data_IF_182604936963
#
_entry.id   IF_182604936963
#
_cell.length_a   1.000
_cell.length_b   1.000
_cell.length_c   1.000
_cell.angle_alpha   90.00
_cell.angle_beta   90.00
_cell.angle_gamma   90.00
#
_symmetry.space_group_name_H-M   'P 1'
#
loop_
_entity.id
_entity.type
_entity.pdbx_description
1 polymer ?
#
# COMPACT_ATOMS: atom_id res chain seq x y z
N UNK A 1 -16.97 -5.47 4.46
CA UNK A 1 -16.20 -4.41 4.62
C UNK A 1 -15.11 -4.65 6.24
N UNK A 2 -13.82 -4.28 6.08
CA UNK A 2 -13.51 -4.45 7.44
C UNK A 2 -13.50 -3.04 8.17
N UNK A 3 -13.44 -2.89 9.89
CA UNK A 3 -13.22 -1.79 10.10
C UNK A 3 -12.20 -1.85 11.11
N UNK A 4 -11.40 -0.75 11.64
CA UNK A 4 -10.43 -0.84 12.78
C UNK A 4 -10.70 -0.23 14.07
N UNK A 5 -10.34 -1.30 15.35
CA UNK A 5 -10.79 -0.88 16.37
C UNK A 5 -8.85 -0.13 16.81
N UNK A 6 -9.12 0.78 17.76
CA UNK A 6 -7.85 1.47 18.55
C UNK A 6 -7.08 -0.27 19.87
N UNK A 7 -6.23 -0.14 19.90
CA UNK A 7 -5.85 -1.31 20.94
C UNK A 7 -4.57 -0.39 21.52
N UNK A 8 -5.13 0.38 23.00
CA UNK A 8 -4.57 0.59 23.82
C UNK A 8 -3.24 0.03 24.10
N UNK A 9 -2.87 -1.37 23.75
CA UNK A 9 -1.43 -2.01 24.27
C UNK A 9 -0.52 -1.88 23.79
N UNK A 10 -1.13 -1.71 22.42
CA UNK A 10 0.25 -1.83 21.27
C UNK A 10 0.27 -0.21 20.99
N UNK A 11 -0.60 0.38 21.00
CA UNK A 11 -0.64 1.75 19.87
C UNK A 11 -0.98 1.76 19.09
N UNK A 12 -1.88 0.50 18.34
CA UNK A 12 -1.98 0.43 17.11
C UNK A 12 -3.55 0.13 16.71
N UNK A 13 -3.75 -0.40 15.77
CA UNK A 13 -5.32 -0.47 15.90
C UNK A 13 -5.22 -2.86 15.48
N UNK A 14 -6.27 -2.86 15.92
CA UNK A 14 -6.85 -4.52 15.70
C UNK A 14 -8.13 -3.98 14.34
N UNK A 15 -8.03 -5.26 13.33
CA UNK A 15 -9.17 -5.03 12.35
C UNK A 15 -10.41 -6.12 12.74
N UNK A 16 -11.12 -5.26 12.87
CA UNK A 16 -12.74 -6.36 13.02
C UNK A 16 -13.55 -6.32 11.95
N UNK A 17 -14.10 -7.46 12.15
CA UNK A 17 -15.39 -7.73 10.77
C UNK A 17 -16.60 -7.14 11.16
N UNK A 18 -16.68 -6.27 12.40
CA UNK A 18 -18.13 -5.53 12.57
C UNK A 18 -18.14 -4.29 11.14
N UNK A 19 -19.25 -3.99 10.66
CA UNK A 19 -19.47 -3.03 9.74
C UNK A 19 -19.76 -1.60 10.59
N UNK A 20 -18.97 -0.78 10.44
CA UNK A 20 -18.66 0.31 10.37
C UNK A 20 -18.93 1.13 9.04
N UNK A 21 -20.03 2.06 9.16
CA UNK A 21 -19.76 2.85 7.44
C UNK A 21 -18.34 3.33 7.21
N UNK A 22 -18.76 4.21 6.54
CA UNK A 22 -17.25 4.48 5.06
C UNK A 22 -16.15 4.51 6.17
N UNK A 23 -15.27 3.74 6.84
CA UNK A 23 -14.11 3.78 7.14
C UNK A 23 -13.64 4.56 6.15
N UNK A 24 -12.68 5.28 6.58
CA UNK A 24 -11.37 5.91 5.81
C UNK A 24 -10.40 5.22 6.24
N UNK A 25 -9.36 5.19 5.01
CA UNK A 25 -7.85 3.96 4.89
C UNK A 25 -6.95 4.93 6.24
N UNK A 26 -6.65 3.93 7.44
CA UNK A 26 -5.66 4.54 8.34
C UNK A 26 -4.47 4.14 7.72
N UNK A 27 -3.49 5.35 7.79
CA UNK A 27 -1.86 5.06 7.33
C UNK A 27 -1.26 5.18 8.66
N UNK A 28 -0.08 4.62 8.72
CA UNK A 28 1.13 4.70 9.87
C UNK A 28 2.20 6.17 9.10
N UNK A 29 2.29 6.95 10.62
CA UNK A 29 3.01 7.91 9.90
C UNK A 29 4.31 7.49 10.95
N UNK A 30 5.63 8.13 10.36
CA UNK A 30 7.02 7.66 10.51
C UNK A 30 7.61 8.96 11.26
N UNK A 31 8.60 8.47 11.41
CA UNK A 31 9.71 9.86 12.26
C UNK A 31 10.11 10.85 11.09
N UNK A 32 10.29 10.57 9.93
CA UNK A 32 10.64 11.86 9.16
C UNK A 32 9.26 12.33 8.78
N UNK A 33 8.12 12.36 8.44
CA UNK A 33 6.88 12.93 8.25
C UNK A 33 6.66 13.81 9.65
N UNK A 34 7.13 13.06 10.76
CA UNK A 34 6.86 14.33 12.12
C UNK A 34 7.72 15.11 11.88
N UNK A 35 9.64 15.22 11.46
CA UNK A 35 10.08 16.21 11.28
C UNK A 35 9.75 17.49 10.06
N UNK A 36 9.70 16.65 9.18
CA UNK A 36 8.95 17.38 7.64
C UNK A 36 7.88 18.41 8.22
N UNK A 37 7.47 17.97 9.00
CA UNK A 37 6.12 19.00 9.25
C UNK A 37 6.33 19.96 10.46
N UNK A 38 7.42 19.28 11.30
CA UNK A 38 7.77 20.47 12.77
C UNK A 38 7.11 20.30 13.79
N UNK A 39 6.71 19.04 13.84
CA UNK A 39 6.11 18.77 15.45
C UNK A 39 6.76 19.43 16.51
N UNK A 40 7.72 18.70 16.76
CA UNK A 40 8.94 19.49 17.51
C UNK A 40 8.87 20.75 18.05
N UNK A 41 8.75 21.77 17.12
CA UNK A 41 8.64 23.05 16.94
C UNK A 41 7.55 23.50 18.09
N UNK A 42 6.42 22.40 17.99
CA UNK A 42 4.98 22.39 18.81
C UNK A 42 5.25 21.73 20.35
N UNK A 43 6.51 21.40 20.61
CA UNK A 43 6.43 20.86 22.00
C UNK A 43 6.39 19.50 22.08
N UNK A 44 6.24 19.04 20.69
CA UNK A 44 5.98 17.54 20.73
C UNK A 44 7.38 17.05 21.06
N UNK A 45 7.74 15.39 21.57
CA UNK A 45 9.07 14.67 22.08
C UNK A 45 8.35 13.31 21.00
N UNK A 46 9.17 13.31 20.83
CA UNK A 46 9.31 11.68 20.11
C UNK A 46 10.68 10.51 19.61
N UNK A 47 10.83 9.57 19.95
CA UNK A 47 12.28 9.16 19.62
C UNK A 47 12.29 9.22 18.19
N UNK A 48 13.61 8.80 17.47
CA UNK A 48 14.22 8.70 15.94
C UNK A 48 14.27 7.07 15.95
N UNK A 49 12.83 6.63 15.27
CA UNK A 49 12.97 4.84 14.99
C UNK A 49 12.37 4.76 13.18
N UNK A 50 12.27 3.46 13.04
CA UNK A 50 11.42 3.06 11.80
C UNK A 50 10.00 2.31 12.40
N UNK A 51 9.67 2.86 13.66
CA UNK A 51 8.71 2.19 14.45
C UNK A 51 7.71 3.36 13.95
N UNK A 52 6.49 2.90 13.06
CA UNK A 52 5.31 4.04 13.58
C UNK A 52 5.16 4.84 14.94
N UNK A 53 4.83 5.87 14.63
CA UNK A 53 4.31 7.17 15.91
C UNK A 53 3.40 7.43 16.02
N UNK A 54 2.66 7.59 15.16
CA UNK A 54 1.44 8.19 15.02
C UNK A 54 0.47 7.61 13.91
N UNK A 55 -0.73 7.23 13.78
CA UNK A 55 -1.62 7.01 12.66
C UNK A 55 -2.42 8.74 12.08
N UNK A 56 -2.83 8.67 10.45
CA UNK A 56 -3.12 9.44 10.15
C UNK A 56 -5.18 8.93 8.81
N UNK A 57 -5.67 9.48 8.92
CA UNK A 57 -6.73 9.88 8.33
C UNK A 57 -6.74 10.73 7.04
N UNK A 58 -6.25 10.26 6.40
CA UNK A 58 -5.87 11.47 5.42
C UNK A 58 -5.33 12.56 5.53
N UNK A 59 -5.72 13.96 6.39
CA UNK A 59 -4.80 15.00 7.07
C UNK A 59 -4.85 14.93 8.37
N UNK A 60 -5.48 14.04 9.33
CA UNK A 60 -5.63 13.84 10.59
C UNK A 60 -5.11 12.80 10.97
N UNK A 61 -4.19 13.83 11.75
CA UNK A 61 -3.35 13.01 13.15
C UNK A 61 -4.03 12.08 14.33
N UNK A 62 -3.72 10.91 14.57
CA UNK A 62 -4.20 9.91 15.67
C UNK A 62 -2.95 9.80 16.27
N UNK A 63 -3.13 9.96 17.89
CA UNK A 63 -2.38 9.03 18.63
C UNK A 63 -3.19 8.73 19.65
N UNK A 64 -3.32 7.68 20.33
CA UNK A 64 -3.94 6.89 20.89
C UNK A 64 -5.12 6.78 20.82
N UNK A 65 -5.53 6.67 19.96
CA UNK A 65 -7.18 6.89 19.13
C UNK A 65 -7.92 8.51 18.94
N UNK A 66 -6.94 9.26 19.78
CA UNK A 66 -7.52 10.34 19.70
C UNK A 66 -7.03 11.92 18.72
N UNK A 67 -7.71 12.64 17.93
CA UNK A 67 -7.51 13.05 17.07
C UNK A 67 -6.44 14.57 17.66
N UNK A 68 -4.96 14.27 17.27
CA UNK A 68 -3.95 15.42 17.96
C UNK A 68 -3.49 16.72 17.00
N UNK A 69 -4.00 16.29 15.97
CA UNK A 69 -3.28 17.46 15.12
C UNK A 69 -4.08 16.87 13.81
N UNK A 70 -3.85 18.31 12.39
CA UNK A 70 -4.22 18.08 11.55
C UNK A 70 -3.45 18.70 10.86
N UNK A 71 -3.35 18.98 9.05
CA UNK A 71 -2.61 19.58 8.41
C UNK A 71 -3.60 20.33 7.81
N UNK A 72 -3.83 21.47 7.16
CA UNK A 72 -4.93 23.00 6.96
C UNK A 72 -3.81 23.20 5.62
N UNK A 73 -4.43 23.28 4.79
CA UNK A 73 -3.98 24.14 3.36
C UNK A 73 -3.54 23.46 1.95
N UNK A 74 -2.21 23.78 1.89
CA UNK A 74 -1.68 22.90 0.92
C UNK A 74 -2.57 22.88 -0.49
N UNK A 75 -2.08 23.51 -1.38
CA UNK A 75 -2.20 23.18 -3.02
C UNK A 75 -1.02 23.63 -3.88
N UNK A 76 -1.21 23.51 -5.23
CA UNK A 76 0.34 23.55 -6.16
C UNK A 76 1.39 24.81 -5.67
N UNK A 77 0.25 26.16 -4.77
CA UNK A 77 1.10 26.86 -4.21
C UNK A 77 1.74 27.56 -3.06
N UNK A 78 1.15 26.83 -2.49
CA UNK A 78 0.62 27.18 -0.53
C UNK A 78 1.45 25.55 -0.01
N UNK A 79 2.40 25.45 0.79
CA UNK A 79 2.91 24.33 1.93
C UNK A 79 0.95 24.18 3.04
N UNK A 80 1.38 23.19 3.32
CA UNK A 80 0.17 22.48 4.31
C UNK A 80 0.80 23.20 5.42
N UNK A 81 -0.19 23.96 6.60
CA UNK A 81 -0.07 24.40 7.51
C UNK A 81 -0.22 23.07 8.46
N UNK A 82 0.40 22.88 9.93
CA UNK A 82 0.08 22.27 10.79
C UNK A 82 -1.15 22.66 11.94
N UNK A 83 -1.92 22.01 12.22
CA UNK A 83 -2.31 23.06 13.34
C UNK A 83 -2.67 21.71 14.42
N UNK A 84 -2.29 22.49 15.63
CA UNK A 84 -1.94 20.94 16.68
C UNK A 84 -3.34 21.45 17.66
N UNK A 85 -3.91 20.24 18.29
CA UNK A 85 -4.70 20.13 19.06
C UNK A 85 -4.02 19.50 20.57
N UNK A 86 -3.44 19.18 20.32
CA UNK A 86 -2.55 18.10 22.31
C UNK A 86 -1.26 19.30 21.83
N UNK A 87 -0.73 19.81 22.85
CA UNK A 87 0.43 20.25 23.25
C UNK A 87 1.27 19.54 23.98
N UNK A 88 2.87 19.31 23.73
CA UNK A 88 3.75 19.10 24.59
C UNK A 88 3.46 17.57 24.29
N UNK A 89 3.10 17.12 23.63
CA UNK A 89 2.86 15.63 23.32
C UNK A 89 4.31 14.79 23.60
N UNK A 90 4.23 13.87 24.44
CA UNK A 90 5.56 12.67 24.19
C UNK A 90 4.85 11.38 23.49
N UNK A 91 5.29 10.88 22.50
CA UNK A 91 5.03 10.08 21.85
C UNK A 91 5.75 9.03 22.04
N UNK A 92 5.07 7.21 22.03
CA UNK A 92 6.02 6.12 22.49
C UNK A 92 5.86 5.62 20.88
N UNK A 93 6.48 4.81 20.55
CA UNK A 93 5.99 4.40 19.11
C UNK A 93 5.72 2.88 19.43
N UNK A 94 4.70 3.10 18.32
CA UNK A 94 3.46 1.61 18.42
C UNK A 94 4.19 -0.22 18.29
N UNK A 95 3.86 -0.38 19.01
CA UNK A 95 4.28 -2.14 19.47
C UNK A 95 3.80 -2.89 18.22
N UNK A 96 4.47 -2.64 17.10
CA UNK A 96 4.26 -3.35 15.73
C UNK A 96 3.76 -5.22 15.82
N UNK A 97 4.85 -5.42 16.84
CA UNK A 97 4.98 -6.68 17.02
C UNK A 97 3.94 -7.45 17.48
N UNK A 98 3.42 -6.89 18.29
CA UNK A 98 2.27 -7.16 19.19
C UNK A 98 1.21 -6.98 18.62
N UNK A 99 0.64 -5.58 17.69
CA UNK A 99 -0.31 -5.36 17.18
C UNK A 99 -0.31 -6.70 15.86
N UNK A 100 0.94 -7.31 14.89
CA UNK A 100 1.01 -8.26 14.35
C UNK A 100 0.32 -9.63 14.75
N UNK A 101 0.92 -9.64 15.71
CA UNK A 101 -0.18 -10.53 16.70
C UNK A 101 -1.30 -11.09 17.01
N UNK A 102 -2.13 -9.95 17.69
CA UNK A 102 -3.15 -9.72 17.98
C UNK A 102 -4.22 -9.60 16.46
N UNK A 103 -3.60 -9.59 15.61
CA UNK A 103 -4.34 -9.34 13.73
C UNK A 103 -4.37 -10.83 13.53
N UNK A 104 -3.60 -11.40 13.54
CA UNK A 104 -2.88 -12.69 13.09
C UNK A 104 -3.92 -13.37 12.47
N UNK A 105 -4.25 -13.97 13.28
CA UNK A 105 -5.76 -15.07 13.22
C UNK A 105 -6.88 -14.32 12.34
N UNK A 106 -6.90 -13.03 12.02
CA UNK A 106 -8.48 -12.27 11.18
C UNK A 106 -7.52 -12.15 9.84
N UNK A 107 -6.44 -12.10 9.53
CA UNK A 107 -5.53 -12.31 8.86
C UNK A 107 -5.04 -13.73 8.25
N UNK A 108 -4.88 -14.78 8.64
CA UNK A 108 -5.12 -15.49 8.21
C UNK A 108 -6.37 -16.37 7.81
N UNK A 109 -7.63 -15.98 8.48
CA UNK A 109 -8.65 -16.14 7.41
C UNK A 109 -9.05 -15.68 6.39
N UNK A 110 -8.60 -14.18 6.16
CA UNK A 110 -8.72 -13.47 5.34
C UNK A 110 -7.77 -13.75 4.13
N UNK A 111 -6.75 -14.48 4.47
CA UNK A 111 -5.62 -14.87 3.08
C UNK A 111 -6.56 -16.36 2.61
N UNK A 112 -6.80 -17.40 3.44
CA UNK A 112 -7.00 -18.64 3.16
C UNK A 112 -8.46 -18.19 2.37
N UNK A 113 -9.36 -17.46 2.89
CA UNK A 113 -10.28 -17.09 1.93
C UNK A 113 -10.27 -16.70 0.69
N UNK A 114 -9.57 -15.95 0.90
CA UNK A 114 -8.69 -15.12 -0.39
C UNK A 114 -8.19 -16.54 -1.54
N UNK A 115 -7.51 -17.30 -0.93
CA UNK A 115 -6.53 -18.31 -1.78
C UNK A 115 -7.99 -19.27 -2.20
N UNK A 116 -8.78 -19.71 -1.22
CA UNK A 116 -9.72 -20.48 -1.81
C UNK A 116 -10.88 -19.87 -2.92
N UNK A 117 -10.82 -18.12 -3.29
CA UNK A 117 -11.81 -17.78 -3.92
C UNK A 117 -10.81 -17.55 -5.22
N UNK A 118 -9.74 -17.50 -5.24
CA UNK A 118 -8.39 -17.40 -6.52
C UNK A 118 -9.06 -18.83 -7.28
N UNK A 119 -8.52 -19.71 -6.24
CA UNK A 119 -8.60 -21.19 -6.85
C UNK A 119 -9.80 -21.53 -7.51
N UNK A 120 -10.93 -20.77 -6.78
CA UNK A 120 -12.71 -21.50 -7.31
C UNK A 120 -12.43 -20.79 -8.62
N UNK A 121 -12.30 -19.44 -8.84
CA UNK A 121 -12.20 -18.86 -9.55
C UNK A 121 -11.60 -19.59 -10.81
N UNK A 122 -10.43 -19.67 -10.84
CA UNK A 122 -9.33 -20.29 -11.59
C UNK A 122 -10.06 -21.49 -12.27
N UNK A 123 -10.58 -22.40 -11.63
CA UNK A 123 -10.98 -23.88 -11.80
C UNK A 123 -12.48 -23.39 -12.62
N UNK A 124 -13.31 -22.41 -12.41
CA UNK A 124 -14.52 -21.84 -13.04
C UNK A 124 -14.35 -21.55 -14.55
N UNK A 125 -12.89 -20.83 -14.59
CA UNK A 125 -13.13 -20.64 -15.78
C UNK A 125 -11.80 -21.16 -17.03
N UNK A 126 -11.10 -21.72 -16.43
CA UNK A 126 -9.96 -22.73 -16.88
C UNK A 126 -10.50 -23.69 -17.59
N UNK A 127 -11.42 -23.94 -18.20
CA UNK A 127 -12.65 -24.79 -18.63
C UNK A 127 -13.40 -24.19 -19.52
N UNK A 128 -13.81 -22.93 -19.40
CA UNK A 128 -13.69 -21.40 -20.66
C UNK A 128 -13.32 -21.33 -21.66
N UNK A 129 -13.34 -21.14 -22.90
CA UNK A 129 -11.73 -20.57 -23.80
C UNK A 129 -11.43 -19.28 -23.13
N UNK A 130 -10.39 -19.32 -22.50
CA UNK A 130 -9.70 -18.00 -21.90
C UNK A 130 -8.67 -18.42 -22.72
N UNK A 131 -7.73 -17.23 -23.01
CA UNK A 131 -6.08 -17.70 -23.46
C UNK A 131 -5.41 -17.62 -22.62
N UNK A 132 -5.13 -17.09 -21.53
CA UNK A 132 -3.92 -16.78 -20.30
C UNK A 132 -5.02 -16.47 -19.02
N UNK A 133 -4.43 -17.05 -18.22
CA UNK A 133 -4.36 -16.25 -16.62
C UNK A 133 -3.46 -15.28 -16.26
N UNK A 134 -3.28 -14.37 -16.17
CA UNK A 134 -2.07 -13.26 -15.64
C UNK A 134 -2.31 -12.50 -14.33
N UNK A 135 -1.46 -12.03 -13.39
CA UNK A 135 -1.21 -11.12 -12.53
C UNK A 135 -0.53 -10.10 -13.26
N UNK A 136 -1.57 -8.71 -13.78
CA UNK A 136 -0.52 -7.35 -13.69
C UNK A 136 0.16 -6.74 -12.26
N UNK A 137 1.36 -6.83 -13.02
CA UNK A 137 2.39 -6.60 -11.75
C UNK A 137 2.59 -5.49 -11.75
N UNK A 138 2.65 -4.21 -10.94
CA UNK A 138 2.85 -2.48 -10.91
C UNK A 138 4.44 -2.45 -10.40
N UNK A 139 4.87 -3.46 -9.18
CA UNK A 139 6.37 -3.43 -8.76
C UNK A 139 5.15 -2.79 -7.38
N UNK A 140 4.42 -2.07 -7.13
CA UNK A 140 3.30 -1.84 -6.04
C UNK A 140 3.46 -2.58 -4.95
N UNK A 141 3.11 -2.52 -3.87
CA UNK A 141 2.52 -2.93 -2.68
C UNK A 141 1.29 -3.95 -2.80
N UNK A 142 0.48 -3.28 -3.49
CA UNK A 142 -1.02 -4.13 -3.78
C UNK A 142 -0.46 -4.91 -5.21
N UNK A 143 -0.14 -5.07 -5.62
CA UNK A 143 0.26 -5.93 -7.11
C UNK A 143 1.33 -7.08 -6.35
N UNK A 144 2.31 -6.39 -5.54
CA UNK A 144 3.04 -7.78 -4.59
C UNK A 144 2.39 -8.67 -3.86
N UNK A 145 1.34 -7.79 -2.98
CA UNK A 145 0.50 -9.11 -2.12
C UNK A 145 -0.45 -10.14 -3.38
N UNK A 146 -1.12 -9.40 -4.30
CA UNK A 146 -1.63 -10.25 -5.37
C UNK A 146 -0.80 -11.14 -5.93
N UNK A 147 0.13 -11.16 -6.12
CA UNK A 147 1.43 -11.81 -6.72
C UNK A 147 2.13 -13.07 -5.88
N UNK A 148 1.74 -12.32 -4.35
CA UNK A 148 2.02 -13.50 -3.11
C UNK A 148 0.69 -14.72 -3.74
N UNK A 149 -0.87 -14.17 -3.37
CA UNK A 149 -1.54 -15.04 -3.15
C UNK A 149 -1.76 -15.94 -4.20
N UNK A 150 -1.48 -15.24 -5.46
CA UNK A 150 -1.74 -16.32 -6.48
C UNK A 150 -1.37 -16.99 -7.04
N UNK A 151 0.47 -17.16 -6.54
CA UNK A 151 1.38 -17.55 -6.71
C UNK A 151 1.60 -18.68 -5.22
N UNK A 152 0.52 -18.93 -4.50
CA UNK A 152 0.25 -19.69 -3.42
C UNK A 152 -1.22 -20.47 -3.50
N UNK A 153 -1.86 -19.86 -4.26
CA UNK A 153 -3.27 -20.75 -4.77
C UNK A 153 -3.59 -21.78 -6.05
N UNK A 154 -1.89 -20.68 -7.15
CA UNK A 154 -2.35 -21.74 -8.42
C UNK A 154 -0.59 -22.33 -9.05
N UNK A 155 -0.70 -23.42 -9.34
CA UNK A 155 0.63 -23.75 -10.20
C UNK A 155 1.22 -22.58 -11.07
N UNK A 156 2.49 -22.61 -10.74
CA UNK A 156 3.44 -21.57 -11.50
C UNK A 156 3.23 -21.69 -13.00
N UNK A 157 3.28 -22.62 -13.69
CA UNK A 157 2.33 -23.07 -15.17
C UNK A 157 1.05 -22.69 -15.89
N UNK A 158 0.32 -22.83 -14.78
CA UNK A 158 -0.82 -21.62 -14.46
C UNK A 158 -1.60 -20.50 -15.05
N UNK A 159 -0.85 -19.91 -14.82
CA UNK A 159 -0.53 -18.03 -15.16
C UNK A 159 0.80 -17.38 -15.13
N UNK A 160 0.45 -16.34 -15.68
CA UNK A 160 2.00 -15.39 -15.89
C UNK A 160 1.76 -13.60 -14.88
N UNK A 161 2.69 -13.79 -15.28
CA UNK A 161 3.01 -12.14 -14.36
C UNK A 161 3.68 -11.47 -15.38
N UNK A 162 2.69 -10.50 -15.72
CA UNK A 162 3.01 -9.69 -16.62
C UNK A 162 2.85 -7.58 -16.22
N UNK A 163 4.36 -7.18 -16.69
CA UNK A 163 4.74 -5.86 -15.63
C UNK A 163 4.84 -5.44 -17.45
N UNK A 164 3.66 -4.06 -17.37
CA UNK A 164 4.41 -2.74 -18.14
C UNK A 164 5.11 -2.14 -18.21
N UNK A 165 6.02 -2.09 -18.97
CA UNK A 165 7.46 -1.22 -18.93
C UNK A 165 7.19 -0.05 -19.14
N UNK A 166 6.73 1.60 -18.82
CA UNK A 166 6.03 2.71 -19.55
C UNK A 166 7.47 3.27 -20.41
N UNK A 167 8.52 2.73 -19.69
CA UNK A 167 9.80 3.66 -19.45
C UNK A 167 9.60 5.03 -18.60
N UNK A 168 8.98 5.03 -17.74
CA UNK A 168 8.77 6.34 -16.93
C UNK A 168 8.92 5.65 -15.46
N UNK A 169 8.86 4.80 -15.45
CA UNK A 169 9.33 3.92 -14.10
C UNK A 169 10.06 4.56 -13.14
N UNK A 170 10.25 4.47 -11.58
CA UNK A 170 11.02 4.89 -11.12
C UNK A 170 12.34 3.94 -10.63
N UNK A 171 13.49 4.06 -10.02
CA UNK A 171 14.70 2.81 -9.72
C UNK A 171 13.91 1.75 -9.55
N UNK A 172 13.38 2.06 -8.02
CA UNK A 172 12.44 1.66 -6.72
C UNK A 172 11.96 0.27 -7.37
N UNK A 173 11.31 0.80 -8.60
CA UNK A 173 9.85 -0.05 -9.22
C UNK A 173 10.84 -1.40 -9.76
N UNK A 174 11.66 -0.84 -10.45
CA UNK A 174 12.67 -1.84 -11.44
C UNK A 174 13.13 -2.92 -10.54
N UNK A 175 13.69 -2.34 -9.58
CA UNK A 175 14.56 -2.84 -8.48
C UNK A 175 13.57 -3.99 -7.56
N UNK A 176 12.82 -3.84 -7.34
CA UNK A 176 11.54 -4.92 -6.57
C UNK A 176 10.73 -5.73 -7.75
N UNK A 177 10.86 -5.66 -9.07
CA UNK A 177 10.58 -6.41 -10.18
C UNK A 177 11.61 -7.55 -9.99
N UNK A 178 12.87 -6.91 -10.15
CA UNK A 178 14.21 -7.72 -9.82
C UNK A 178 14.25 -8.19 -9.29
N UNK A 179 14.04 -8.35 -7.77
CA UNK A 179 13.83 -9.09 -6.59
C UNK A 179 12.65 -10.03 -6.47
N UNK A 180 11.63 -9.56 -7.02
CA UNK A 180 10.42 -10.59 -7.37
C UNK A 180 10.80 -11.43 -8.43
N UNK A 181 11.30 -11.68 -9.49
CA UNK A 181 11.58 -12.70 -10.13
C UNK A 181 13.04 -13.44 -9.78
N UNK A 182 13.90 -12.80 -8.64
CA UNK A 182 14.71 -13.55 -7.81
C UNK A 182 14.38 -14.64 -7.28
N UNK A 183 13.12 -13.76 -5.68
CA UNK A 183 12.11 -14.47 -5.27
C UNK A 183 11.46 -15.98 -5.73
N UNK A 184 10.53 -15.80 -6.78
CA UNK A 184 9.83 -16.72 -7.52
C UNK A 184 10.28 -16.97 -8.71
N UNK A 185 11.51 -17.04 -9.35
CA UNK A 185 12.09 -17.95 -10.31
C UNK A 185 11.79 -18.64 -11.38
N UNK A 186 10.71 -19.39 -10.42
CA UNK A 186 10.20 -20.46 -11.45
C UNK A 186 8.89 -19.83 -12.07
N UNK A 187 8.24 -18.36 -11.86
CA UNK A 187 7.47 -17.83 -12.49
C UNK A 187 7.71 -17.23 -13.67
N UNK A 188 6.74 -17.36 -14.85
CA UNK A 188 7.16 -16.62 -15.99
C UNK A 188 6.77 -15.30 -15.70
N UNK A 189 7.98 -14.24 -15.95
CA UNK A 189 7.61 -12.96 -15.84
C UNK A 189 8.04 -12.64 -17.11
N UNK A 190 6.77 -11.52 -17.91
CA UNK A 190 6.54 -11.22 -19.01
C UNK A 190 6.54 -9.77 -18.90
N UNK A 191 8.14 -8.85 -19.66
CA UNK A 191 7.74 -7.38 -19.50
C UNK A 191 7.31 -7.26 -20.80
N UNK A 192 6.06 -6.32 -20.94
CA UNK A 192 5.43 -5.78 -22.04
C UNK A 192 5.75 -4.40 -22.20
N UNK A 193 6.57 -4.76 -23.33
CA UNK A 193 7.08 -2.99 -23.58
C UNK A 193 6.52 -2.33 -24.79
N UNK A 194 6.40 -0.80 -24.70
CA UNK A 194 5.65 -0.44 -25.88
C UNK A 194 7.04 -0.65 -26.90
N UNK A 195 6.53 -0.22 -28.65
CA UNK A 195 7.78 0.31 -29.42
C UNK A 195 7.99 1.55 -29.22
N UNK A 196 7.25 2.84 -28.97
CA UNK A 196 7.51 3.84 -28.38
C UNK A 196 7.71 3.87 -27.09
N UNK A 197 8.89 4.60 -26.96
CA UNK A 197 9.69 5.23 -25.61
C UNK A 197 9.27 6.53 -25.21
N UNK A 198 8.88 7.05 -23.98
CA UNK A 198 8.51 7.83 -23.45
C UNK A 198 8.56 9.27 -23.94
N UNK A 199 9.57 9.49 -24.64
CA UNK A 199 10.18 10.02 -25.70
C UNK A 199 9.19 10.47 -26.91
N UNK A 200 9.03 9.66 -27.41
CA UNK A 200 8.45 9.56 -28.48
C UNK A 200 7.28 9.36 -28.22
N UNK A 201 6.56 9.41 -27.51
CA UNK A 201 4.52 8.87 -26.92
C UNK A 201 4.75 10.35 -26.71
N UNK A 202 5.72 10.89 -26.05
CA UNK A 202 5.51 12.73 -25.18
C UNK A 202 5.48 13.57 -26.42
N UNK A 203 6.62 13.25 -27.76
CA UNK A 203 6.22 13.71 -29.07
C UNK A 203 5.02 13.67 -29.75
N UNK A 204 4.57 12.39 -29.83
CA UNK A 204 3.44 12.40 -30.73
C UNK A 204 1.97 12.44 -30.11
N UNK A 205 2.15 12.13 -28.49
CA UNK A 205 0.90 12.49 -28.18
C UNK A 205 0.68 13.50 -27.27
N UNK A 206 1.63 14.74 -26.83
CA UNK A 206 1.79 15.41 -25.98
C UNK A 206 2.20 14.40 -24.34
N UNK A 207 2.09 15.50 -23.60
CA UNK A 207 2.23 15.01 -21.87
C UNK A 207 0.60 14.13 -21.69
N UNK A 208 1.29 12.81 -21.22
CA UNK A 208 0.39 12.65 -20.32
C UNK A 208 -0.92 13.24 -19.56
N UNK A 209 -2.17 12.62 -19.90
CA UNK A 209 -3.45 13.15 -19.38
C UNK A 209 -4.25 12.57 -18.72
N UNK A 210 -5.10 13.27 -17.68
CA UNK A 210 -6.03 12.33 -17.68
C UNK A 210 -7.27 11.38 -18.43
N UNK A 211 -7.61 12.12 -19.51
CA UNK A 211 -8.28 11.44 -20.92
C UNK A 211 -7.52 10.75 -21.85
N UNK A 212 -6.05 11.06 -21.88
CA UNK A 212 -5.62 10.64 -22.59
C UNK A 212 -4.25 10.22 -22.29
N UNK A 213 -4.04 8.82 -21.20
CA UNK A 213 -3.17 7.88 -20.94
C UNK A 213 -2.43 7.28 -21.42
N UNK A 214 -1.02 7.37 -22.17
CA UNK A 214 0.11 6.53 -22.84
C UNK A 214 0.98 5.67 -22.19
N UNK A 215 0.77 6.11 -20.50
CA UNK A 215 1.61 5.65 -20.15
C UNK A 215 1.11 5.21 -18.85
#
# INVERSE_FOLDING_TARGET
MYNYEWDPKTGGYILTTKMAGITKELRPVFYEELELLGFKNKGWKYPKTEKPLLWAETRRYIYRGRFVAETVGGGLYTAPMLKIHEENLVIDPVDVDNMIMNNKALMDGLVQNTLETIYKTFNEYKNKKIDVFYVAFSGGKDSLVLLDLVQRALPHNEFKVVFGDTSMEMSDTYETIKKAKERWNTLDFIIAKSHLDAKESWKIFGPPSRTQRWC
#
